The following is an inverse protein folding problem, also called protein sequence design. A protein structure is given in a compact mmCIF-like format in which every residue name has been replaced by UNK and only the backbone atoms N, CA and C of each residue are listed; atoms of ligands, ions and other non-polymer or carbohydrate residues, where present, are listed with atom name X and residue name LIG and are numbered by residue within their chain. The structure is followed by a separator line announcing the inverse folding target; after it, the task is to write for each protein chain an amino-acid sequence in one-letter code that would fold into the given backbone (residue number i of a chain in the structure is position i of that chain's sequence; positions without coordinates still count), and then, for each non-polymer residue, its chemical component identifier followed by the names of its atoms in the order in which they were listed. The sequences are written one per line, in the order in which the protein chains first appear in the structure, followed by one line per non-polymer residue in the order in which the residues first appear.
data_IF_338283755186
#
_entry.id   IF_338283755186
#
_cell.length_a   1.000
_cell.length_b   1.000
_cell.length_c   1.000
_cell.angle_alpha   90.00
_cell.angle_beta   90.00
_cell.angle_gamma   90.00
#
_symmetry.space_group_name_H-M   'P 1'
#
loop_
_entity.id
_entity.type
_entity.pdbx_description
1 polymer ?
#
# COMPACT_ATOMS: atom_id res chain seq x y z
N UNK A 1 63.67 32.57 -6.53
CA UNK A 1 62.06 32.56 -7.24
C UNK A 1 61.10 31.70 -6.25
N UNK A 2 59.91 32.98 -6.00
CA UNK A 2 58.86 33.26 -4.83
C UNK A 2 57.94 32.12 -5.57
N UNK A 3 57.36 31.03 -4.37
CA UNK A 3 56.38 30.33 -4.57
C UNK A 3 54.82 30.87 -3.60
N UNK A 4 54.06 31.84 -4.35
CA UNK A 4 53.60 32.70 -3.87
C UNK A 4 52.15 31.63 -3.15
N UNK A 5 52.06 32.32 -1.73
CA UNK A 5 50.37 32.01 -1.21
C UNK A 5 49.23 32.15 -1.82
N UNK A 6 48.29 31.05 -1.62
CA UNK A 6 46.86 31.34 -0.82
C UNK A 6 46.54 29.56 -0.92
N UNK A 7 45.42 29.95 0.10
CA UNK A 7 44.59 30.42 1.02
C UNK A 7 44.08 29.65 2.18
N UNK A 8 44.71 30.20 3.30
CA UNK A 8 43.60 29.47 4.52
C UNK A 8 42.08 29.70 4.56
N UNK A 9 41.31 28.99 4.43
CA UNK A 9 39.90 28.94 4.69
C UNK A 9 39.49 27.87 6.35
N UNK A 10 39.23 28.81 7.21
CA UNK A 10 38.59 28.40 8.65
C UNK A 10 37.49 29.25 8.10
N UNK A 11 36.42 28.20 8.22
CA UNK A 11 35.38 28.45 8.85
C UNK A 11 34.56 27.60 9.82
N UNK A 12 35.10 27.55 10.89
CA UNK A 12 34.56 27.08 12.50
C UNK A 12 32.94 27.95 12.21
N UNK A 13 31.91 27.22 11.99
CA UNK A 13 30.77 27.46 12.90
C UNK A 13 29.69 25.93 13.35
N UNK A 14 30.09 25.99 14.58
CA UNK A 14 29.58 25.43 15.04
C UNK A 14 28.09 26.23 15.85
N UNK A 15 26.99 25.14 15.48
CA UNK A 15 26.12 25.99 16.37
C UNK A 15 24.79 24.35 16.17
N UNK A 16 25.58 23.89 17.49
CA UNK A 16 24.68 22.96 18.33
C UNK A 16 23.08 23.34 18.54
N UNK A 17 22.36 22.95 18.18
CA UNK A 17 21.13 23.21 18.00
C UNK A 17 20.44 21.46 18.55
N UNK A 18 20.07 20.82 19.60
CA UNK A 18 19.56 19.84 20.05
C UNK A 18 17.95 19.94 19.29
N UNK A 19 17.79 19.48 18.47
CA UNK A 19 16.05 18.86 17.91
C UNK A 19 16.79 17.40 18.57
N UNK A 20 16.05 17.05 19.82
CA UNK A 20 15.71 16.11 20.16
C UNK A 20 14.35 15.89 19.23
N UNK A 21 14.08 15.52 18.29
CA UNK A 21 12.82 15.28 17.78
C UNK A 21 12.17 14.40 19.05
N UNK A 22 11.63 14.26 20.01
CA UNK A 22 10.12 13.56 20.38
C UNK A 22 9.51 13.36 19.26
N UNK A 23 9.60 12.36 18.64
CA UNK A 23 8.80 11.79 17.79
C UNK A 23 8.11 10.99 19.48
N UNK A 24 6.79 12.09 19.40
CA UNK A 24 5.78 11.30 19.83
C UNK A 24 4.95 10.52 19.29
N UNK A 25 5.15 9.26 19.87
CA UNK A 25 4.44 7.82 19.60
C UNK A 25 2.95 8.14 18.85
N UNK A 26 2.67 8.36 17.28
CA UNK A 26 1.45 8.41 16.81
C UNK A 26 0.30 7.75 17.69
N UNK A 27 -0.58 8.87 17.47
CA UNK A 27 -1.77 8.33 18.24
C UNK A 27 -1.89 6.83 17.76
N UNK A 28 -2.29 5.95 19.37
CA UNK A 28 -2.42 4.59 19.24
C UNK A 28 -3.19 3.85 17.71
N UNK A 29 -2.49 3.63 16.80
CA UNK A 29 -2.89 2.59 15.74
C UNK A 29 -3.41 1.33 16.44
N UNK A 30 -5.18 1.55 16.48
CA UNK A 30 -6.09 0.58 16.93
C UNK A 30 -5.30 -0.44 16.01
N UNK A 31 -4.79 -1.24 16.50
CA UNK A 31 -4.86 -2.81 16.30
C UNK A 31 -6.02 -3.53 15.28
N UNK A 32 -6.45 -2.97 14.16
CA UNK A 32 -7.57 -3.17 13.55
C UNK A 32 -7.48 -4.73 13.45
N UNK A 33 -8.37 -5.43 14.25
CA UNK A 33 -8.39 -6.93 14.90
C UNK A 33 -9.45 -7.76 13.68
N UNK A 34 -9.77 -7.02 12.67
CA UNK A 34 -10.94 -7.15 11.54
C UNK A 34 -10.18 -7.88 10.30
N UNK A 35 -10.82 -8.44 9.49
CA UNK A 35 -10.68 -8.91 8.28
C UNK A 35 -10.20 -7.80 7.73
N UNK A 36 -8.81 -7.69 6.62
CA UNK A 36 -8.57 -6.66 5.63
C UNK A 36 -9.45 -5.75 5.06
N UNK A 37 -9.81 -4.61 5.09
CA UNK A 37 -10.80 -3.65 3.83
C UNK A 37 -10.36 -2.71 3.36
N UNK A 38 -10.85 -2.49 2.20
CA UNK A 38 -10.91 -1.53 1.77
C UNK A 38 -12.02 -0.50 1.60
N UNK A 39 -11.55 0.64 1.91
CA UNK A 39 -12.63 1.58 2.39
C UNK A 39 -13.11 3.06 1.13
N UNK A 40 -13.98 2.82 0.14
CA UNK A 40 -14.10 3.91 -0.73
C UNK A 40 -15.72 4.25 -0.83
N UNK A 41 -15.50 5.77 -0.51
CA UNK A 41 -16.73 6.20 -0.43
C UNK A 41 -17.63 5.60 0.58
N UNK A 42 -16.85 5.50 1.44
CA UNK A 42 -17.94 4.81 3.23
C UNK A 42 -18.05 4.00 2.90
N UNK A 43 -18.47 2.67 1.63
CA UNK A 43 -18.31 1.28 1.43
C UNK A 43 -17.05 0.35 1.73
N UNK A 44 -17.36 -0.36 2.64
CA UNK A 44 -16.62 -1.65 2.95
C UNK A 44 -16.17 -2.54 1.55
N UNK A 45 -14.98 -2.88 1.02
CA UNK A 45 -15.39 -4.03 0.53
C UNK A 45 -13.76 -5.14 1.35
N UNK A 46 -14.36 -6.11 0.33
CA UNK A 46 -13.33 -7.26 1.28
C UNK A 46 -12.99 -8.39 0.25
N UNK A 47 -11.61 -8.83 0.85
CA UNK A 47 -11.31 -10.03 -0.39
C UNK A 47 -11.57 -11.16 0.20
N UNK A 48 -11.51 -12.31 -0.56
CA UNK A 48 -11.49 -14.03 -0.06
C UNK A 48 -10.51 -14.54 -1.02
N UNK A 49 -10.10 -16.05 -0.64
CA UNK A 49 -9.25 -16.44 -1.01
C UNK A 49 -9.29 -16.96 -2.13
N UNK A 50 -10.56 -17.47 -2.76
CA UNK A 50 -10.80 -17.85 -4.02
C UNK A 50 -11.17 -16.86 -4.62
N UNK A 51 -10.55 -15.48 -4.51
CA UNK A 51 -10.46 -13.88 -5.40
C UNK A 51 -8.88 -13.73 -6.26
N UNK A 52 -7.94 -14.24 -5.45
CA UNK A 52 -6.55 -13.97 -6.06
C UNK A 52 -6.46 -15.36 -7.47
N UNK A 53 -5.85 -13.96 -8.11
CA UNK A 53 -6.33 -14.62 -9.76
C UNK A 53 -4.58 -14.36 -10.37
N UNK A 54 -4.04 -14.76 -11.26
CA UNK A 54 -2.39 -14.54 -11.50
C UNK A 54 -2.64 -13.75 -12.78
N UNK A 55 -3.32 -13.23 -13.51
CA UNK A 55 -4.40 -12.56 -14.66
C UNK A 55 -5.25 -11.63 -14.17
N UNK A 56 -5.34 -10.57 -14.83
CA UNK A 56 -6.59 -9.72 -14.71
C UNK A 56 -7.42 -10.46 -15.65
N UNK A 57 -8.71 -10.62 -15.25
CA UNK A 57 -9.72 -10.91 -16.03
C UNK A 57 -10.53 -9.85 -17.44
N UNK A 58 -10.84 -10.29 -17.89
CA UNK A 58 -11.30 -9.95 -19.32
C UNK A 58 -12.53 -9.05 -18.78
N UNK A 59 -12.23 -7.49 -19.38
CA UNK A 59 -13.04 -6.88 -18.99
C UNK A 59 -13.07 -5.98 -17.83
N UNK A 60 -11.94 -6.02 -16.90
CA UNK A 60 -11.52 -5.20 -16.37
C UNK A 60 -10.13 -4.52 -17.03
N UNK A 61 -10.38 -2.93 -16.90
CA UNK A 61 -9.33 -2.38 -17.21
C UNK A 61 -8.71 -1.30 -16.02
N UNK A 62 -7.62 -0.70 -15.95
CA UNK A 62 -6.93 0.15 -15.18
C UNK A 62 -7.70 1.52 -14.61
N UNK A 63 -7.84 1.15 -13.69
CA UNK A 63 -9.04 2.27 -12.67
C UNK A 63 -8.54 3.43 -12.30
N UNK A 64 -7.11 3.21 -11.37
CA UNK A 64 -6.63 4.18 -10.78
C UNK A 64 -5.53 3.52 -9.90
N UNK A 65 -5.54 4.58 -8.70
CA UNK A 65 -4.60 4.28 -7.70
C UNK A 65 -5.56 4.24 -6.45
N UNK A 66 -5.31 3.37 -5.33
CA UNK A 66 -6.20 3.40 -4.45
C UNK A 66 -4.69 4.33 -3.09
N UNK A 67 -5.72 5.68 -2.76
CA UNK A 67 -5.04 6.47 -1.74
C UNK A 67 -4.39 5.72 -0.36
N UNK A 68 -3.85 6.23 0.66
CA UNK A 68 -3.55 5.52 1.67
C UNK A 68 -4.80 5.45 2.50
N UNK A 69 -5.47 6.09 2.82
CA UNK A 69 -6.60 6.41 3.47
C UNK A 69 -7.64 5.21 2.84
N UNK A 70 -7.88 5.23 1.72
CA UNK A 70 -8.61 3.74 1.67
C UNK A 70 -8.19 2.18 1.75
N UNK A 71 -6.34 2.35 1.56
CA UNK A 71 -6.15 1.11 1.74
C UNK A 71 -5.68 0.79 3.47
N UNK A 72 -5.88 2.19 4.46
CA UNK A 72 -5.70 1.80 5.77
C UNK A 72 -5.55 0.69 6.56
N UNK A 73 -6.53 0.13 6.14
CA UNK A 73 -6.73 -1.21 6.98
C UNK A 73 -6.92 -2.21 6.26
N UNK A 74 -6.04 -2.37 5.19
CA UNK A 74 -5.75 -3.51 4.35
C UNK A 74 -5.22 -4.35 4.01
N UNK A 75 -3.95 -3.62 4.73
CA UNK A 75 -2.34 -4.15 5.13
C UNK A 75 -2.22 -4.76 3.53
N UNK A 76 -2.59 -4.04 2.61
CA UNK A 76 -1.45 -4.62 1.48
C UNK A 76 -0.48 -3.64 0.69
N UNK A 77 0.57 -4.03 -0.08
CA UNK A 77 1.37 -3.14 -0.83
C UNK A 77 1.19 -2.38 -2.37
N UNK A 78 0.38 -2.97 -3.02
CA UNK A 78 -0.91 -3.04 -4.16
C UNK A 78 -1.51 -1.87 -3.80
N UNK A 79 -1.35 -0.71 -4.28
CA UNK A 79 -2.49 0.78 -5.13
C UNK A 79 -3.09 0.72 -6.27
N UNK A 80 -2.75 -0.27 -7.22
CA UNK A 80 -3.28 -0.12 -8.46
C UNK A 80 -4.65 -0.71 -8.78
N UNK A 81 -5.67 -0.33 -8.76
CA UNK A 81 -7.47 -1.09 -8.79
C UNK A 81 -7.41 -0.71 -10.33
N UNK A 82 -8.28 -2.01 -10.74
CA UNK A 82 -8.73 -2.35 -12.21
C UNK A 82 -10.49 -2.57 -12.18
N UNK A 83 -11.06 -1.83 -12.75
CA UNK A 83 -12.82 -1.88 -12.69
C UNK A 83 -13.41 -2.58 -13.86
N UNK A 84 -14.74 -3.28 -13.44
CA UNK A 84 -15.16 -3.75 -14.77
C UNK A 84 -16.07 -2.67 -15.60
N UNK A 85 -15.32 -2.32 -16.77
CA UNK A 85 -15.82 -1.31 -17.96
C UNK A 85 -17.19 -1.46 -17.92
N UNK A 86 -18.11 -2.32 -17.76
CA UNK A 86 -19.13 -2.69 -18.48
C UNK A 86 -20.10 -2.63 -16.97
N UNK A 87 -19.58 -2.02 -15.83
CA UNK A 87 -20.57 -1.99 -14.90
C UNK A 87 -20.24 -0.63 -14.33
N UNK A 88 -21.69 0.38 -14.25
CA UNK A 88 -22.36 1.85 -13.63
C UNK A 88 -21.78 2.08 -12.28
N UNK A 89 -21.84 0.82 -11.51
CA UNK A 89 -21.75 0.39 -10.30
C UNK A 89 -20.66 -0.22 -9.73
N UNK A 90 -19.94 -0.06 -8.71
CA UNK A 90 -18.33 -0.21 -8.19
C UNK A 90 -19.24 -1.69 -6.58
N UNK A 91 -19.57 -2.98 -7.24
CA UNK A 91 -19.56 -3.98 -6.97
C UNK A 91 -18.58 -5.13 -6.86
N UNK A 92 -17.55 -4.52 -7.21
CA UNK A 92 -16.37 -5.29 -7.05
C UNK A 92 -14.69 -4.64 -8.03
N UNK A 93 -13.43 -5.00 -7.40
CA UNK A 93 -12.68 -5.01 -8.74
C UNK A 93 -11.29 -5.33 -7.87
N UNK A 94 -10.48 -5.54 -8.78
CA UNK A 94 -8.59 -5.99 -8.53
C UNK A 94 -8.17 -5.11 -7.85
N UNK A 95 -7.38 -5.25 -7.28
CA UNK A 95 -6.03 -4.72 -6.83
C UNK A 95 -4.82 -5.61 -7.38
N UNK A 96 -3.85 -4.91 -7.80
CA UNK A 96 -2.67 -6.12 -8.28
C UNK A 96 -1.65 -5.88 -7.34
N UNK A 97 -1.86 -6.79 -5.88
CA UNK A 97 -0.80 -6.40 -5.07
C UNK A 97 0.03 -8.09 -4.25
N UNK A 98 0.70 -7.99 -3.32
CA UNK A 98 1.64 -8.80 -2.83
C UNK A 98 0.72 -9.48 -2.10
N UNK A 99 0.55 -11.48 -2.37
CA UNK A 99 -0.30 -11.54 -1.58
C UNK A 99 0.61 -13.42 -1.65
N UNK A 100 0.01 -13.82 -0.61
CA UNK A 100 0.46 -15.41 -0.55
C UNK A 100 -0.30 -16.45 -1.77
N UNK A 101 0.27 -17.45 -1.83
CA UNK A 101 -0.42 -18.27 -3.01
C UNK A 101 -1.39 -19.39 -2.44
N UNK A 102 -2.75 -19.46 -3.12
CA UNK A 102 -4.21 -20.26 -2.40
C UNK A 102 -3.45 -21.42 -2.75
N UNK A 103 -3.69 -22.57 -1.47
CA UNK A 103 -3.49 -23.73 -1.41
C UNK A 103 -4.37 -24.96 -1.89
N UNK A 104 -5.65 -24.00 -0.79
CA UNK A 104 -6.87 -24.42 -0.97
C UNK A 104 -7.70 -23.30 -0.86
N UNK A 105 -9.03 -23.87 -0.66
CA UNK A 105 -10.07 -22.77 -0.79
C UNK A 105 -10.47 -21.69 0.71
N UNK A 106 -9.54 -22.46 1.69
CA UNK A 106 -9.88 -21.80 3.05
C UNK A 106 -8.04 -21.21 3.69
N UNK A 107 -7.39 -21.64 2.61
CA UNK A 107 -5.50 -21.52 3.25
C UNK A 107 -4.80 -21.18 2.14
N UNK A 108 -3.86 -19.81 2.31
CA UNK A 108 -2.92 -19.26 1.29
C UNK A 108 -1.23 -19.53 2.08
N UNK A 109 -0.61 -19.88 1.27
CA UNK A 109 0.77 -19.68 1.81
C UNK A 109 1.66 -18.67 1.58
N UNK A 110 1.81 -18.10 2.77
CA UNK A 110 2.29 -16.64 3.01
C UNK A 110 3.61 -16.68 2.97
N UNK A 111 4.51 -18.37 2.92
CA UNK A 111 5.80 -18.40 3.40
C UNK A 111 6.67 -18.16 1.47
N UNK A 112 6.01 -18.11 0.32
CA UNK A 112 6.01 -17.23 -1.11
C UNK A 112 5.18 -16.36 -1.53
N UNK A 113 5.11 -15.23 -1.01
CA UNK A 113 4.44 -14.21 -1.30
C UNK A 113 4.76 -13.75 -2.82
N UNK A 114 3.94 -13.74 -3.97
CA UNK A 114 3.54 -13.19 -5.37
C UNK A 114 2.80 -12.21 -5.16
N UNK A 115 3.21 -11.76 -6.48
CA UNK A 115 2.36 -10.37 -7.39
C UNK A 115 1.05 -11.19 -8.00
N UNK A 116 0.04 -10.75 -7.65
CA UNK A 116 -1.89 -11.38 -7.84
C UNK A 116 -2.63 -10.24 -8.31
N UNK A 117 -3.44 -10.42 -9.00
CA UNK A 117 -4.39 -9.71 -8.85
C UNK A 117 -5.28 -10.30 -7.84
N UNK A 118 -6.24 -9.45 -6.83
CA UNK A 118 -7.08 -9.65 -5.81
C UNK A 118 -8.18 -8.91 -6.27
N UNK A 119 -9.41 -9.95 -5.87
CA UNK A 119 -10.70 -9.34 -5.68
C UNK A 119 -11.06 -8.88 -5.10
N UNK A 120 -11.66 -7.31 -4.73
CA UNK A 120 -11.93 -6.81 -3.95
C UNK A 120 -13.63 -6.55 -3.77
N UNK A 121 -14.51 -7.24 -2.88
CA UNK A 121 -15.81 -7.41 -3.30
C UNK A 121 -16.77 -6.06 -2.02
N UNK A 122 -17.54 -5.74 -2.75
CA UNK A 122 -18.38 -4.76 -1.72
C UNK A 122 -19.12 -5.79 -0.71
N UNK A 123 -19.38 -5.40 0.49
CA UNK A 123 -19.70 -6.09 1.56
C UNK A 123 -21.50 -5.90 1.21
N UNK A 124 -22.36 -7.19 1.34
CA UNK A 124 -23.79 -7.51 1.19
C UNK A 124 -24.11 -7.44 1.76
#
# INVERSE_FOLDING_TARGET
MKRIISTLMILCLIFSAAACSTSQPDEDEKTYDSAPVIVINGNEYFADIVSIVNELPDGYEYGGKLTEEQIKYAYINGTEYYLDKHKENLYDFYVYQECGTPVDDENVDNTKRQWAYVRWSLKE
#
